data_IF_289650474900
#
_entry.id   IF_289650474900
#
_cell.length_a   1.000
_cell.length_b   1.000
_cell.length_c   1.000
_cell.angle_alpha   90.00
_cell.angle_beta   90.00
_cell.angle_gamma   90.00
#
_symmetry.space_group_name_H-M   'P 1'
#
loop_
_entity.id
_entity.type
_entity.pdbx_description
1 polymer ?
#
# COMPACT_ATOMS: atom_id res chain seq x y z
N UNK A 1 49.72 -8.80 -34.12
CA UNK A 1 48.57 -9.69 -35.19
C UNK A 1 47.31 -9.11 -34.48
N UNK A 2 46.55 -8.30 -35.38
CA UNK A 2 45.31 -8.07 -34.60
C UNK A 2 43.65 -9.06 -35.14
N UNK A 3 43.21 -9.35 -34.73
CA UNK A 3 42.08 -10.35 -34.61
C UNK A 3 40.67 -9.38 -34.87
N UNK A 4 40.48 -8.79 -35.80
CA UNK A 4 39.18 -8.41 -36.44
C UNK A 4 37.97 -9.46 -36.45
N UNK A 5 37.05 -8.81 -35.45
CA UNK A 5 35.78 -9.76 -35.47
C UNK A 5 34.58 -8.41 -35.46
N UNK A 6 34.55 -8.30 -36.45
CA UNK A 6 33.37 -7.72 -36.88
C UNK A 6 31.92 -8.51 -37.26
N UNK A 7 31.31 -8.32 -36.08
CA UNK A 7 29.85 -9.26 -36.09
C UNK A 7 28.42 -8.18 -35.99
N UNK A 8 28.66 -8.10 -37.36
CA UNK A 8 27.18 -7.61 -38.10
C UNK A 8 25.40 -8.55 -37.68
N UNK A 9 25.41 -8.23 -36.57
CA UNK A 9 23.57 -8.75 -36.47
C UNK A 9 22.45 -7.98 -37.25
N UNK A 10 22.34 -8.68 -37.93
CA UNK A 10 20.89 -7.61 -38.67
C UNK A 10 19.68 -8.39 -38.12
N UNK A 11 19.10 -7.14 -37.60
CA UNK A 11 17.57 -7.11 -36.82
C UNK A 11 16.44 -7.17 -38.44
N UNK A 12 15.96 -8.29 -37.88
CA UNK A 12 14.62 -8.18 -39.36
C UNK A 12 13.41 -7.82 -38.54
N UNK A 13 12.76 -7.15 -39.41
CA UNK A 13 11.80 -5.97 -38.56
C UNK A 13 11.04 -6.96 -39.16
N UNK A 14 10.04 -7.38 -37.85
CA UNK A 14 8.51 -8.15 -38.02
C UNK A 14 7.21 -7.30 -37.92
N UNK A 15 6.74 -7.14 -39.41
CA UNK A 15 5.52 -6.57 -39.66
C UNK A 15 4.53 -7.30 -38.43
N UNK A 16 3.58 -6.58 -37.58
CA UNK A 16 2.41 -6.71 -36.72
C UNK A 16 1.56 -6.22 -37.65
N UNK A 17 0.45 -6.89 -37.83
CA UNK A 17 -0.82 -6.54 -39.16
C UNK A 17 -1.57 -6.51 -37.45
N UNK A 18 -2.23 -5.01 -37.83
CA UNK A 18 -3.04 -5.11 -36.65
C UNK A 18 -4.75 -5.15 -37.47
N UNK A 19 -4.93 -6.17 -36.53
CA UNK A 19 -6.90 -6.26 -37.62
C UNK A 19 -7.32 -5.33 -36.46
N UNK A 20 -7.89 -4.08 -37.26
CA UNK A 20 -8.98 -3.73 -36.22
C UNK A 20 -10.96 -4.06 -36.57
N UNK A 21 -11.46 -5.07 -34.99
CA UNK A 21 -12.57 -5.29 -34.93
C UNK A 21 -13.71 -4.34 -34.39
N UNK A 22 -14.45 -3.24 -35.14
CA UNK A 22 -15.18 -3.39 -34.42
C UNK A 22 -16.92 -3.86 -33.66
N UNK A 23 -16.74 -3.67 -32.62
CA UNK A 23 -18.22 -4.22 -32.03
C UNK A 23 -18.65 -2.92 -31.02
N UNK A 24 -19.86 -2.60 -31.66
CA UNK A 24 -20.95 -1.39 -31.34
C UNK A 24 -21.76 -2.60 -31.00
N UNK A 25 -22.28 -2.49 -29.51
CA UNK A 25 -23.67 -3.03 -29.03
C UNK A 25 -24.02 -1.77 -28.34
N UNK A 26 -25.17 -1.48 -28.45
CA UNK A 26 -26.21 -0.58 -27.81
C UNK A 26 -27.22 -1.37 -27.14
N UNK A 27 -27.01 -1.28 -25.66
CA UNK A 27 -28.41 -2.21 -24.81
C UNK A 27 -28.79 -0.98 -24.06
N UNK A 28 -29.85 -0.08 -24.33
CA UNK A 28 -30.47 0.30 -23.60
C UNK A 28 -31.21 -0.21 -22.60
N UNK A 29 -31.22 -0.46 -21.26
CA UNK A 29 -32.85 -0.49 -20.65
C UNK A 29 -32.96 0.14 -19.40
N UNK A 30 -33.85 1.34 -19.90
CA UNK A 30 -34.55 1.81 -19.00
C UNK A 30 -36.08 0.87 -18.34
N UNK A 31 -35.95 1.14 -16.58
CA UNK A 31 -36.68 0.44 -15.99
C UNK A 31 -36.66 1.32 -14.48
N UNK A 32 -37.64 2.47 -14.57
CA UNK A 32 -38.64 2.49 -12.89
C UNK A 32 -39.26 2.06 -13.14
N UNK A 33 -39.38 1.83 -11.85
CA UNK A 33 -40.86 1.64 -11.09
C UNK A 33 -40.71 2.46 -9.74
N UNK A 34 -41.88 2.61 -9.31
CA UNK A 34 -42.20 4.08 -8.22
C UNK A 34 -42.48 2.34 -7.31
N UNK A 35 -41.71 2.75 -6.06
CA UNK A 35 -42.41 1.78 -4.91
C UNK A 35 -43.48 2.86 -4.32
N UNK A 36 -44.69 1.79 -4.01
CA UNK A 36 -45.75 2.60 -3.04
C UNK A 36 -45.14 2.57 -1.85
N UNK A 37 -45.84 4.08 -0.90
CA UNK A 37 -46.04 4.12 0.01
C UNK A 37 -47.37 3.50 0.92
N UNK A 38 -47.30 2.88 1.88
CA UNK A 38 -48.45 2.25 2.61
C UNK A 38 -48.64 3.55 3.52
N UNK A 39 -49.76 3.93 3.51
CA UNK A 39 -51.05 5.17 4.27
C UNK A 39 -51.21 4.31 5.32
N UNK A 40 -50.62 4.25 6.44
CA UNK A 40 -51.33 3.74 7.85
C UNK A 40 -51.86 4.73 8.40
N UNK A 41 -53.18 4.68 8.28
CA UNK A 41 -54.26 5.47 9.11
C UNK A 41 -54.24 5.22 10.54
N UNK A 42 -53.76 6.19 11.23
CA UNK A 42 -53.64 6.21 13.04
C UNK A 42 -55.05 6.07 13.35
N UNK A 43 -55.60 5.28 14.21
CA UNK A 43 -56.87 4.72 14.96
C UNK A 43 -56.41 5.77 16.14
N UNK A 44 -57.00 6.04 16.96
CA UNK A 44 -57.02 6.67 18.28
C UNK A 44 -57.73 5.85 18.92
N UNK A 45 -56.96 5.30 20.40
CA UNK A 45 -57.65 4.46 21.48
C UNK A 45 -56.76 5.28 22.69
N UNK A 46 -57.77 6.03 23.54
CA UNK A 46 -57.07 6.41 24.66
C UNK A 46 -57.31 5.12 25.26
N UNK A 47 -56.55 4.66 26.37
CA UNK A 47 -56.57 3.84 27.42
C UNK A 47 -55.55 4.61 28.24
N UNK A 48 -55.52 5.09 29.57
CA UNK A 48 -55.02 5.49 30.58
C UNK A 48 -53.83 3.84 31.01
N UNK A 49 -52.72 4.50 31.47
CA UNK A 49 -51.83 3.25 32.03
C UNK A 49 -50.40 3.79 32.63
N UNK A 50 -50.51 3.43 33.80
CA UNK A 50 -48.98 3.20 34.39
C UNK A 50 -47.38 3.73 34.03
N UNK A 51 -47.14 4.66 34.76
CA UNK A 51 -45.57 5.62 34.40
C UNK A 51 -44.58 4.11 34.00
N UNK A 52 -44.34 4.05 32.74
CA UNK A 52 -43.14 3.03 32.38
C UNK A 52 -42.12 3.26 33.37
N UNK A 53 -41.15 2.93 34.04
CA UNK A 53 -39.99 2.94 34.16
C UNK A 53 -39.45 3.44 32.82
N UNK A 54 -38.37 4.87 33.10
CA UNK A 54 -37.28 5.54 32.39
C UNK A 54 -36.47 4.58 31.83
N UNK A 55 -35.70 3.90 30.54
CA UNK A 55 -34.68 3.39 30.53
C UNK A 55 -33.69 3.72 30.86
N UNK A 56 -32.45 3.99 32.55
CA UNK A 56 -31.34 4.38 32.81
C UNK A 56 -30.55 4.13 31.18
N UNK A 57 -30.03 4.93 30.61
CA UNK A 57 -29.02 5.37 29.40
C UNK A 57 -27.77 4.14 29.97
N UNK A 58 -28.17 3.03 29.41
CA UNK A 58 -26.34 2.59 29.70
C UNK A 58 -25.73 2.90 29.18
N UNK A 59 -24.97 3.70 30.21
CA UNK A 59 -23.26 4.22 29.19
C UNK A 59 -22.53 3.20 28.97
N UNK A 60 -22.37 3.17 27.60
CA UNK A 60 -21.79 2.17 26.61
C UNK A 60 -20.65 2.74 27.16
N UNK A 61 -19.80 1.77 27.81
CA UNK A 61 -18.43 2.21 28.08
C UNK A 61 -17.14 2.01 27.03
N UNK A 62 -17.02 3.02 25.77
CA UNK A 62 -16.23 2.72 25.11
C UNK A 62 -14.76 2.52 25.00
N UNK A 63 -14.90 1.22 24.13
CA UNK A 63 -13.71 0.54 24.24
C UNK A 63 -12.22 1.49 24.20
N UNK A 64 -11.91 1.61 25.07
CA UNK A 64 -10.47 2.50 24.91
C UNK A 64 -9.82 2.63 23.34
N UNK A 65 -9.87 3.38 22.97
CA UNK A 65 -9.18 3.40 20.96
C UNK A 65 -7.95 2.76 21.68
N UNK A 66 -7.27 1.62 20.45
CA UNK A 66 -6.22 0.93 20.30
C UNK A 66 -5.24 1.48 20.44
N UNK A 67 -4.26 1.58 21.07
CA UNK A 67 -2.66 2.31 21.02
C UNK A 67 -2.16 2.02 19.55
N UNK A 68 -1.50 3.12 19.25
CA UNK A 68 -0.26 3.27 18.11
C UNK A 68 0.22 1.77 18.05
N UNK A 69 0.86 0.54 17.55
CA UNK A 69 1.53 -0.63 16.79
C UNK A 69 2.87 -0.02 16.99
N UNK A 70 3.55 -0.41 18.20
CA UNK A 70 4.88 -0.23 18.37
C UNK A 70 5.79 -0.95 17.37
N UNK A 71 7.13 -0.74 17.22
CA UNK A 71 7.77 -1.63 15.80
C UNK A 71 8.56 -3.11 16.58
N UNK A 72 8.76 -2.64 17.96
CA UNK A 72 8.73 -4.09 18.94
C UNK A 72 7.85 -5.07 18.43
N UNK A 73 6.42 -4.76 18.32
CA UNK A 73 5.46 -5.75 18.03
C UNK A 73 5.52 -5.77 17.14
N UNK A 74 5.34 -5.52 16.30
CA UNK A 74 5.43 -5.68 14.25
C UNK A 74 6.81 -6.44 14.07
N UNK A 75 6.32 -7.11 12.47
CA UNK A 75 7.31 -7.57 11.78
C UNK A 75 7.08 -7.23 10.28
N UNK A 76 7.98 -6.82 9.86
CA UNK A 76 7.54 -6.34 8.34
C UNK A 76 8.67 -7.33 7.09
N UNK A 77 7.93 -7.71 6.03
CA UNK A 77 8.61 -8.61 5.16
C UNK A 77 7.77 -8.16 3.44
N UNK A 78 8.19 -8.54 2.78
CA UNK A 78 8.29 -8.07 1.08
C UNK A 78 7.22 -9.44 0.48
N UNK A 79 6.09 -8.71 -0.05
CA UNK A 79 5.33 -9.63 -1.44
C UNK A 79 5.91 -9.54 -2.48
N UNK A 80 5.88 -10.41 -3.41
CA UNK A 80 6.35 -10.46 -4.34
C UNK A 80 6.13 -9.28 -5.68
N UNK A 81 7.59 -9.11 -5.93
CA UNK A 81 7.75 -7.82 -6.62
C UNK A 81 6.87 -7.91 -8.60
N UNK A 82 6.27 -6.69 -8.46
CA UNK A 82 5.68 -7.13 -10.24
C UNK A 82 6.44 -5.66 -10.11
N UNK A 83 6.81 -5.74 -12.03
CA UNK A 83 7.35 -4.96 -12.62
C UNK A 83 6.35 -3.93 -13.52
N UNK A 84 6.81 -2.99 -13.20
CA UNK A 84 6.31 -1.77 -14.14
C UNK A 84 6.77 -0.85 -15.01
N UNK A 85 6.09 0.16 -15.73
CA UNK A 85 7.04 0.62 -16.86
C UNK A 85 8.13 1.76 -15.83
N UNK A 86 9.39 1.40 -15.57
CA UNK A 86 9.97 2.42 -14.96
C UNK A 86 10.37 2.13 -14.02
N UNK A 87 10.21 0.96 -13.37
CA UNK A 87 10.80 0.20 -11.91
C UNK A 87 10.24 -1.18 -11.42
N UNK A 88 9.82 -1.14 -10.56
CA UNK A 88 9.09 -2.44 -9.80
C UNK A 88 8.19 -1.95 -8.97
N UNK A 89 7.22 -2.80 -8.29
CA UNK A 89 6.41 -2.43 -7.19
C UNK A 89 6.01 -3.92 -6.17
N UNK A 90 6.23 -3.29 -4.93
CA UNK A 90 6.16 -4.50 -3.71
C UNK A 90 5.38 -4.04 -2.66
N UNK A 91 4.96 -4.83 -2.23
CA UNK A 91 4.08 -4.76 -1.02
C UNK A 91 4.92 -4.78 0.27
N UNK A 92 4.61 -3.84 0.93
CA UNK A 92 5.86 -3.85 2.47
C UNK A 92 4.44 -4.39 3.35
N UNK A 93 4.99 -5.82 3.85
CA UNK A 93 3.33 -6.26 4.77
C UNK A 93 3.95 -5.76 6.04
N UNK A 94 3.02 -5.72 7.14
CA UNK A 94 3.54 -5.30 8.81
C UNK A 94 2.10 -6.80 9.19
N UNK A 95 2.75 -7.17 10.26
CA UNK A 95 2.65 -8.14 11.26
C UNK A 95 2.21 -7.99 12.21
N UNK A 96 1.40 -7.77 13.15
CA UNK A 96 1.27 -7.53 14.68
C UNK A 96 1.56 -8.94 15.28
N UNK A 97 2.61 -8.67 15.90
CA UNK A 97 3.50 -10.01 16.67
C UNK A 97 3.21 -9.75 18.22
N UNK A 98 2.03 -8.90 18.59
CA UNK A 98 1.76 -8.73 19.74
C UNK A 98 0.16 -9.08 20.54
N UNK A 99 0.83 -9.13 21.39
CA UNK A 99 -1.03 -9.66 22.15
C UNK A 99 -2.03 -9.15 22.39
N UNK A 100 -2.23 -7.49 21.75
CA UNK A 100 -2.92 -6.89 22.06
C UNK A 100 -3.45 -5.89 20.17
N UNK A 101 -4.73 -5.79 20.21
CA UNK A 101 -4.78 -4.57 18.78
C UNK A 101 -4.25 -3.29 19.03
N UNK A 102 -3.47 -3.18 17.93
CA UNK A 102 -3.16 -1.95 17.60
C UNK A 102 -3.34 -0.97 16.08
N UNK A 103 -2.76 0.10 15.81
CA UNK A 103 -3.27 0.94 15.20
C UNK A 103 -2.39 1.32 14.53
N UNK A 104 -2.24 1.44 13.09
CA UNK A 104 -1.46 2.55 12.23
C UNK A 104 -1.89 3.10 11.53
N UNK A 105 -1.30 4.48 10.60
CA UNK A 105 -2.13 5.60 10.60
C UNK A 105 -0.83 6.41 9.25
N UNK A 106 -0.80 6.29 8.41
CA UNK A 106 -0.10 7.20 7.03
C UNK A 106 0.70 6.72 6.97
N UNK A 107 1.78 7.06 6.22
CA UNK A 107 2.65 6.20 5.40
C UNK A 107 4.11 5.87 6.40
N UNK A 108 4.53 4.45 5.63
CA UNK A 108 5.82 3.99 6.78
C UNK A 108 7.19 4.80 5.64
N UNK A 109 7.69 5.05 6.24
CA UNK A 109 8.98 5.34 5.95
C UNK A 109 10.27 4.00 5.14
N UNK A 110 10.80 4.08 4.08
CA UNK A 110 11.54 3.55 3.73
C UNK A 110 12.78 3.58 2.96
N UNK A 111 13.93 3.26 3.05
CA UNK A 111 15.28 3.38 2.67
C UNK A 111 15.80 1.86 1.91
N UNK A 112 16.43 2.29 0.69
CA UNK A 112 17.65 1.06 0.76
C UNK A 112 18.73 0.93 1.54
N UNK A 113 19.27 -0.15 1.95
CA UNK A 113 20.46 -0.10 3.05
C UNK A 113 21.46 -1.48 2.44
N UNK A 114 22.53 -1.42 3.04
CA UNK A 114 23.27 -2.19 2.76
C UNK A 114 24.16 -2.78 4.36
N UNK A 115 25.29 -3.55 4.12
CA UNK A 115 25.92 -3.56 5.61
C UNK A 115 25.35 -4.30 6.54
N UNK A 116 26.11 -4.53 7.51
CA UNK A 116 25.98 -5.40 8.65
C UNK A 116 26.84 -4.80 9.84
N UNK A 117 25.86 -3.26 10.58
CA UNK A 117 24.52 -2.86 10.86
C UNK A 117 24.24 -2.44 9.30
N UNK A 118 22.95 -2.45 9.07
CA UNK A 118 22.21 -1.91 7.87
C UNK A 118 22.50 -0.24 7.83
N UNK A 119 22.71 0.07 6.57
CA UNK A 119 23.22 1.53 6.62
C UNK A 119 22.47 2.00 5.55
N UNK A 120 21.92 2.96 5.56
CA UNK A 120 20.83 3.99 4.40
C UNK A 120 21.41 4.10 3.35
N UNK A 121 21.13 3.71 1.95
CA UNK A 121 21.77 4.79 0.71
C UNK A 121 20.92 5.53 0.21
N UNK A 122 21.22 6.74 -0.38
CA UNK A 122 20.53 7.69 -0.91
C UNK A 122 19.14 7.94 0.24
N UNK A 123 18.19 8.30 -0.59
CA UNK A 123 17.09 9.65 -0.79
C UNK A 123 15.94 8.07 0.49
N UNK A 124 15.28 8.63 1.35
CA UNK A 124 13.89 7.86 1.95
C UNK A 124 12.66 7.89 1.23
N UNK A 125 11.87 7.08 1.30
CA UNK A 125 10.85 7.18 0.52
C UNK A 125 10.17 8.68 -0.02
N UNK A 126 9.38 9.17 -0.61
CA UNK A 126 8.45 10.09 -0.88
C UNK A 126 6.82 9.72 -0.26
N UNK A 127 6.27 10.15 -0.02
CA UNK A 127 4.40 9.84 0.38
C UNK A 127 4.24 9.86 -1.31
N UNK A 128 3.23 8.96 -1.59
CA UNK A 128 2.55 9.52 -2.72
C UNK A 128 0.88 10.05 -2.07
N UNK A 129 0.38 10.99 -2.37
CA UNK A 129 -0.82 11.93 -2.00
C UNK A 129 -1.74 10.97 -2.76
N UNK A 130 -1.73 10.47 -3.44
CA UNK A 130 -2.99 9.19 -3.99
C UNK A 130 -3.87 8.80 -3.56
N UNK A 131 -3.44 8.31 -1.97
CA UNK A 131 -4.13 7.63 -1.58
C UNK A 131 -4.58 7.85 0.11
N UNK A 132 -5.67 8.40 0.30
CA UNK A 132 -6.34 8.84 1.42
C UNK A 132 -5.69 7.90 2.29
N UNK A 133 -5.50 8.91 3.86
CA UNK A 133 -4.61 8.22 5.06
C UNK A 133 -6.02 7.76 5.47
N UNK A 134 -5.57 6.30 6.12
CA UNK A 134 -7.21 5.81 6.87
C UNK A 134 -6.58 5.33 8.08
N UNK A 135 -7.11 4.77 9.19
CA UNK A 135 -6.50 4.61 10.23
C UNK A 135 -6.80 2.84 10.21
N UNK A 136 -5.73 2.26 10.47
CA UNK A 136 -5.99 0.64 10.06
C UNK A 136 -5.78 -0.29 11.61
N UNK A 137 -6.75 -0.90 11.75
CA UNK A 137 -6.68 -1.74 12.99
C UNK A 137 -6.01 -2.84 12.70
N UNK A 138 -5.09 -3.65 13.78
CA UNK A 138 -4.07 -4.63 13.61
C UNK A 138 -4.31 -5.35 14.49
N UNK A 139 -5.70 -6.54 14.50
CA UNK A 139 -5.53 -7.51 15.76
C UNK A 139 -4.64 -8.38 15.76
N UNK A 140 -4.01 -8.93 16.93
CA UNK A 140 -3.44 -10.16 17.05
C UNK A 140 -2.81 -11.05 15.72
N UNK A 141 -1.91 -10.81 15.12
CA UNK A 141 -1.56 -11.93 14.17
C UNK A 141 -2.41 -10.83 13.02
N UNK A 142 -3.17 -9.76 12.67
CA UNK A 142 -3.68 -8.87 12.07
C UNK A 142 -2.41 -8.27 10.88
N UNK A 143 -2.58 -8.28 9.29
CA UNK A 143 -2.01 -7.61 8.65
C UNK A 143 -2.33 -6.17 8.18
N UNK A 144 -1.48 -5.02 7.95
CA UNK A 144 -1.37 -4.16 6.84
C UNK A 144 -0.32 -4.31 5.88
N UNK A 145 -0.66 -3.58 4.65
CA UNK A 145 0.71 -3.06 4.29
C UNK A 145 0.39 -2.02 3.66
N UNK A 146 1.42 -1.35 3.05
CA UNK A 146 1.88 -0.10 1.90
C UNK A 146 2.75 -0.83 0.70
N UNK A 147 1.96 -0.33 -0.55
CA UNK A 147 2.68 -0.26 -1.78
C UNK A 147 4.26 0.25 -1.93
N UNK A 148 4.91 -0.03 -2.38
CA UNK A 148 6.36 0.55 -2.36
C UNK A 148 6.85 0.49 -3.85
N UNK A 149 6.69 1.34 -4.54
CA UNK A 149 7.44 1.87 -5.99
C UNK A 149 9.33 2.04 -5.76
N UNK A 150 9.77 1.45 -6.54
CA UNK A 150 11.25 1.57 -6.92
C UNK A 150 11.52 1.76 -8.04
N UNK A 151 11.97 3.10 -8.37
CA UNK A 151 11.96 3.64 -9.80
C UNK A 151 13.48 2.93 -10.08
N UNK A 152 13.69 2.47 -11.25
CA UNK A 152 14.74 1.47 -12.22
C UNK A 152 15.48 3.08 -12.07
N UNK A 153 17.02 3.10 -11.74
CA UNK A 153 18.25 3.44 -11.28
C UNK A 153 19.10 3.77 -12.61
N UNK A 154 18.35 2.86 -13.74
CA UNK A 154 18.68 3.31 -14.80
C UNK A 154 18.76 4.21 -15.71
N UNK A 155 17.50 4.80 -15.35
CA UNK A 155 17.11 5.83 -15.98
C UNK A 155 17.81 7.02 -15.36
N UNK A 156 18.48 7.07 -14.52
CA UNK A 156 19.56 8.35 -14.11
C UNK A 156 21.29 8.33 -14.40
N UNK A 157 21.20 9.22 -15.21
CA UNK A 157 22.65 9.31 -15.61
C UNK A 157 23.70 8.72 -14.44
N UNK A 158 24.82 8.05 -14.53
CA UNK A 158 25.67 7.13 -13.17
C UNK A 158 26.36 8.04 -12.73
N UNK A 159 26.86 9.49 -13.50
CA UNK A 159 27.31 10.56 -12.22
C UNK A 159 26.29 11.16 -11.34
N UNK A 160 25.03 11.16 -11.57
CA UNK A 160 23.78 11.57 -10.95
C UNK A 160 23.32 10.78 -9.60
N UNK A 161 22.94 9.63 -10.18
CA UNK A 161 22.69 8.21 -9.55
C UNK A 161 24.02 7.76 -8.44
N UNK A 162 24.59 7.67 -8.88
CA UNK A 162 26.14 6.84 -8.40
C UNK A 162 25.84 5.49 -7.72
N UNK A 163 25.03 4.32 -8.88
CA UNK A 163 24.39 3.23 -8.42
C UNK A 163 25.09 2.52 -7.45
N UNK A 164 24.58 1.74 -6.95
CA UNK A 164 25.19 0.61 -5.86
C UNK A 164 24.45 -0.36 -5.34
N UNK A 165 24.64 -1.68 -4.98
CA UNK A 165 24.30 -2.67 -4.48
C UNK A 165 23.49 -2.58 -3.33
N UNK A 166 22.13 -2.52 -2.84
CA UNK A 166 21.21 -2.25 -1.96
C UNK A 166 21.11 -4.05 -1.36
N UNK A 167 21.23 -4.48 -0.03
CA UNK A 167 20.45 -5.39 0.37
C UNK A 167 19.47 -5.68 1.30
N UNK A 168 19.64 -4.39 1.86
CA UNK A 168 18.15 -4.49 2.72
C UNK A 168 16.93 -3.26 2.32
N UNK A 169 15.55 -3.63 2.99
CA UNK A 169 15.01 -2.10 3.31
C UNK A 169 14.78 -2.08 4.16
N UNK A 170 15.62 -0.74 4.91
CA UNK A 170 15.08 -0.32 6.02
C UNK A 170 13.58 0.48 6.33
N UNK A 171 12.40 -0.72 6.83
CA UNK A 171 10.96 0.02 6.89
C UNK A 171 11.19 0.63 8.47
N UNK A 172 10.57 1.97 8.46
CA UNK A 172 10.02 2.20 9.61
C UNK A 172 8.51 2.74 9.91
N UNK A 173 7.52 1.56 10.44
CA UNK A 173 6.51 2.22 10.54
C UNK A 173 5.70 3.38 10.56
N UNK A 174 4.67 3.50 10.56
CA UNK A 174 4.25 4.89 10.31
C UNK A 174 3.61 5.25 11.83
N UNK A 175 4.10 6.90 12.23
CA UNK A 175 4.93 7.44 13.77
C UNK A 175 5.53 6.27 14.42
N UNK A 176 6.64 5.96 13.83
CA UNK A 176 7.21 5.26 14.68
C UNK A 176 9.09 5.58 14.49
N UNK A 177 9.87 5.31 15.47
CA UNK A 177 11.09 6.17 15.27
C UNK A 177 11.87 5.04 14.52
N UNK A 178 12.15 3.95 15.12
CA UNK A 178 12.64 2.29 14.90
C UNK A 178 12.22 1.86 13.88
N UNK A 179 13.59 0.88 13.23
CA UNK A 179 13.45 0.63 11.72
C UNK A 179 13.07 -0.94 12.24
N UNK A 180 13.10 -1.42 10.88
CA UNK A 180 12.72 -3.42 10.46
C UNK A 180 13.57 -3.10 9.73
N UNK A 181 14.26 -3.89 9.89
CA UNK A 181 15.39 -4.58 7.97
C UNK A 181 14.68 -5.50 7.56
N UNK A 182 14.22 -5.71 5.95
CA UNK A 182 13.72 -6.77 5.65
C UNK A 182 15.04 -6.62 4.25
N UNK A 183 14.97 -8.23 4.30
CA UNK A 183 15.84 -8.92 3.06
C UNK A 183 15.76 -8.56 1.65
N UNK A 184 16.09 -7.40 0.57
CA UNK A 184 15.60 -7.43 -0.57
C UNK A 184 16.83 -6.48 -1.44
N UNK A 185 16.83 -7.51 -2.63
CA UNK A 185 17.90 -7.31 -3.22
C UNK A 185 17.58 -6.15 -4.58
N UNK A 186 18.48 -4.65 -4.65
CA UNK A 186 18.17 -3.78 -5.44
C UNK A 186 19.50 -3.04 -5.97
N UNK A 187 19.18 -2.20 -6.64
CA UNK A 187 19.96 -0.99 -6.90
C UNK A 187 19.55 0.06 -6.14
N UNK A 188 20.43 0.83 -5.97
CA UNK A 188 20.08 1.78 -5.14
C UNK A 188 20.95 3.15 -5.57
N UNK A 189 20.52 4.76 -5.46
CA UNK A 189 21.51 5.80 -5.61
C UNK A 189 22.26 6.43 -4.63
N UNK A 190 23.61 6.30 -4.36
CA UNK A 190 24.03 7.11 -3.22
C UNK A 190 23.95 8.37 -3.61
N UNK A 191 23.31 9.15 -4.89
CA UNK A 191 23.26 10.69 -5.29
C UNK A 191 21.92 11.00 -4.73
N UNK A 192 21.42 12.37 -5.05
CA UNK A 192 20.38 13.03 -4.34
C UNK A 192 19.51 12.85 -5.33
N UNK A 193 18.86 11.02 -5.86
CA UNK A 193 17.87 11.11 -6.82
C UNK A 193 17.01 10.18 -5.82
N UNK A 194 15.34 10.72 -5.91
CA UNK A 194 14.60 10.11 -5.34
C UNK A 194 13.76 8.72 -5.93
N UNK A 195 14.35 7.51 -5.79
CA UNK A 195 14.06 6.24 -6.57
C UNK A 195 12.76 5.92 -5.91
N UNK A 196 12.49 5.91 -4.30
CA UNK A 196 11.74 5.42 -3.97
C UNK A 196 9.98 5.78 -3.44
N UNK A 197 9.05 5.65 -4.12
CA UNK A 197 7.82 5.86 -3.21
C UNK A 197 6.52 5.13 -2.55
N UNK A 198 6.15 5.54 -1.83
CA UNK A 198 5.43 4.89 -0.80
C UNK A 198 3.70 4.95 -0.72
N UNK A 199 2.68 4.25 -0.68
CA UNK A 199 1.09 4.59 -0.82
C UNK A 199 1.30 4.50 0.83
N UNK A 200 0.15 4.81 1.68
CA UNK A 200 -0.86 4.73 2.74
C UNK A 200 -0.60 2.87 3.20
N UNK A 201 -0.54 3.10 4.44
CA UNK A 201 -0.93 1.84 4.73
C UNK A 201 -2.43 0.93 4.43
N UNK A 202 -2.86 0.42 4.42
CA UNK A 202 -4.00 -0.49 4.50
C UNK A 202 -4.37 -1.81 4.75
N UNK A 203 -5.42 -1.95 5.35
CA UNK A 203 -5.74 -3.42 5.81
C UNK A 203 -5.18 -4.42 4.67
N UNK A 204 -4.41 -5.70 5.24
CA UNK A 204 -4.39 -7.09 4.83
C UNK A 204 -3.02 -6.99 3.82
N UNK A 205 -2.88 -7.86 3.42
CA UNK A 205 -1.33 -8.41 3.13
C UNK A 205 -1.03 -7.38 1.24
N UNK A 206 -1.91 -6.65 0.79
CA UNK A 206 -1.39 -6.12 -0.65
C UNK A 206 -1.27 -7.15 -1.61
N UNK A 207 -1.97 -7.91 -1.88
CA UNK A 207 -1.44 -8.68 -2.82
C UNK A 207 -2.95 -8.69 -3.48
#
# INVERSE_FOLDING_TARGET
MPLDLKGSAKMKPFLIAILAAMGVTAGACSGSSPAAQPTHTATAHPLAGTPAAVPTPSSTSGSPAAASCLTRDLTASVGSPQGFAGGLEIAIVFKNLGHAACTLYGFPRVAQAAGTPATNIGQRTTENPAAPRTLVMLPPNGTASAMLRIADSAHYPDGTCKPVKATWLEVIPPNQKSALNVSFGSTACKGNVKLLSVTTVQQGSGG
#
